data_IF_903053944153
#
_entry.id   IF_903053944153
#
_cell.length_a   1.000
_cell.length_b   1.000
_cell.length_c   1.000
_cell.angle_alpha   90.00
_cell.angle_beta   90.00
_cell.angle_gamma   90.00
#
_symmetry.space_group_name_H-M   'P 1'
#
loop_
_entity.id
_entity.type
_entity.pdbx_description
1 polymer ?
#
# COMPACT_ATOMS: atom_id res chain seq x y z
N UNK A 1 17.12 4.68 21.46
CA UNK A 1 17.06 4.77 19.87
C UNK A 1 16.16 3.48 19.29
N UNK A 2 15.15 4.21 18.73
CA UNK A 2 14.00 3.22 19.18
C UNK A 2 13.52 2.58 18.25
N UNK A 3 13.25 1.24 18.29
CA UNK A 3 13.85 -0.04 17.53
C UNK A 3 13.26 -0.23 16.44
N UNK A 4 12.05 0.53 16.19
CA UNK A 4 11.10 0.90 15.20
C UNK A 4 11.64 1.88 13.74
N UNK A 5 12.32 2.91 14.25
CA UNK A 5 12.77 3.97 13.25
C UNK A 5 13.87 3.47 12.70
N UNK A 6 14.70 2.24 13.50
CA UNK A 6 16.30 1.59 12.60
C UNK A 6 15.16 0.97 11.39
N UNK A 7 14.35 0.45 11.79
CA UNK A 7 13.70 -0.61 10.92
C UNK A 7 12.85 0.00 9.87
N UNK A 8 12.23 0.76 10.03
CA UNK A 8 11.65 2.38 9.13
C UNK A 8 12.89 2.63 8.14
N UNK A 9 13.84 3.34 8.56
CA UNK A 9 15.25 3.77 7.75
C UNK A 9 15.69 2.21 6.94
N UNK A 10 15.84 1.17 7.45
CA UNK A 10 15.89 -0.11 6.61
C UNK A 10 15.01 -0.22 5.38
N UNK A 11 14.23 0.25 6.21
CA UNK A 11 12.64 -0.64 4.80
C UNK A 11 12.97 0.58 3.63
N UNK A 12 13.37 2.04 3.78
CA UNK A 12 13.60 2.77 3.21
C UNK A 12 14.58 2.80 2.13
N UNK A 13 15.59 2.52 2.52
CA UNK A 13 16.96 2.35 2.10
C UNK A 13 16.91 0.92 1.42
N UNK A 14 16.20 -0.18 1.45
CA UNK A 14 15.63 -1.48 0.78
C UNK A 14 15.27 -0.83 -0.93
N UNK A 15 13.67 0.21 -0.71
CA UNK A 15 13.00 0.44 -1.37
C UNK A 15 13.45 1.38 -2.26
N UNK A 16 14.42 2.21 -1.85
CA UNK A 16 15.33 2.88 -3.08
C UNK A 16 16.59 2.32 -3.64
N UNK A 17 16.68 0.81 -3.06
CA UNK A 17 17.84 0.07 -3.55
C UNK A 17 17.26 -0.65 -5.30
N UNK A 18 15.85 -1.28 -4.82
CA UNK A 18 14.99 -2.09 -5.61
C UNK A 18 15.08 -1.59 -7.22
N UNK A 19 14.07 -2.62 -7.62
CA UNK A 19 13.75 -1.85 -9.18
C UNK A 19 12.48 -1.21 -9.15
N UNK A 20 12.19 -0.44 -9.89
CA UNK A 20 10.87 -0.15 -9.84
C UNK A 20 9.57 -1.10 -10.28
N UNK A 21 9.73 -2.09 -10.74
CA UNK A 21 8.44 -3.41 -10.65
C UNK A 21 8.35 -3.71 -9.20
N UNK A 22 9.84 -4.17 -8.53
CA UNK A 22 9.04 -4.51 -7.14
C UNK A 22 8.90 -3.71 -6.30
N UNK A 23 9.09 -2.23 -6.43
CA UNK A 23 8.46 -1.06 -5.46
C UNK A 23 7.12 -0.84 -6.13
N UNK A 24 6.43 -1.47 -7.34
CA UNK A 24 5.28 -1.47 -7.36
C UNK A 24 4.44 -2.51 -6.90
N UNK A 25 5.18 -3.89 -6.63
CA UNK A 25 4.25 -4.99 -6.03
C UNK A 25 4.36 -4.73 -4.76
N UNK A 26 5.36 -3.77 -3.89
CA UNK A 26 5.63 -3.67 -2.65
C UNK A 26 4.39 -2.98 -2.07
N UNK A 27 4.02 -2.08 -3.00
CA UNK A 27 3.10 -0.47 -2.38
C UNK A 27 1.86 -1.43 -2.92
N UNK A 28 1.68 -2.49 -3.84
CA UNK A 28 0.28 -2.83 -3.88
C UNK A 28 -0.43 -3.66 -3.13
N UNK A 29 0.91 -4.60 -2.43
CA UNK A 29 0.91 -5.51 -1.39
C UNK A 29 0.18 -4.85 -0.11
N UNK A 30 1.26 -3.96 0.52
CA UNK A 30 0.69 -3.07 1.64
C UNK A 30 -0.54 -2.06 0.99
N UNK A 31 -0.78 -1.22 0.21
CA UNK A 31 -2.02 -0.85 -0.24
C UNK A 31 -3.12 -2.14 -0.14
N UNK A 32 -3.42 -3.61 -0.20
CA UNK A 32 -4.11 -4.30 -0.46
C UNK A 32 -4.65 -4.96 1.26
N UNK A 33 -3.76 -4.71 1.76
CA UNK A 33 -3.75 -5.08 3.72
C UNK A 33 -4.62 -3.59 3.99
N UNK A 34 -4.38 -2.62 3.89
CA UNK A 34 -4.99 -2.17 4.33
C UNK A 34 -6.44 -1.31 3.89
N UNK A 35 -6.36 -1.56 2.49
CA UNK A 35 -7.80 -1.64 2.23
C UNK A 35 -8.54 -3.07 2.69
N UNK A 36 -8.09 -4.20 2.77
CA UNK A 36 -8.75 -5.35 3.34
C UNK A 36 -9.43 -4.67 4.85
N UNK A 37 -8.50 -4.21 5.47
CA UNK A 37 -8.49 -3.64 7.10
C UNK A 37 -9.57 -2.79 6.84
N UNK A 38 -9.77 -1.79 6.37
CA UNK A 38 -10.98 -0.87 5.91
C UNK A 38 -12.22 -1.58 5.36
N UNK A 39 -12.24 -2.39 4.36
CA UNK A 39 -13.23 -3.27 4.40
C UNK A 39 -14.16 -4.00 5.16
N UNK A 40 -13.21 -4.54 6.27
CA UNK A 40 -13.70 -5.26 7.17
C UNK A 40 -14.31 -4.44 8.16
N UNK A 41 -14.26 -3.22 8.21
CA UNK A 41 -15.15 -2.43 9.04
C UNK A 41 -16.73 -2.42 9.09
N UNK A 42 -17.45 -2.27 10.06
CA UNK A 42 -18.86 -2.29 9.76
C UNK A 42 -19.45 -0.77 8.67
N UNK A 43 -20.04 -1.56 7.82
CA UNK A 43 -20.79 -0.52 7.08
C UNK A 43 -20.62 1.02 6.87
N UNK A 44 -21.27 1.33 8.44
CA UNK A 44 -21.25 2.87 8.62
C UNK A 44 -19.81 3.44 8.80
N UNK A 45 -19.40 2.71 9.38
CA UNK A 45 -17.27 3.74 9.46
C UNK A 45 -16.74 3.06 8.25
N UNK A 46 -17.70 2.59 6.68
CA UNK A 46 -16.48 2.40 5.85
C UNK A 46 -16.64 3.60 4.95
N UNK A 47 -15.62 4.56 5.16
CA UNK A 47 -15.64 5.74 3.83
C UNK A 47 -15.45 5.27 2.39
N UNK A 48 -16.48 5.98 1.61
CA UNK A 48 -17.25 5.67 0.70
C UNK A 48 -16.42 5.89 -0.65
N UNK A 49 -15.34 6.85 -0.42
CA UNK A 49 -14.59 6.94 -1.44
C UNK A 49 -12.92 5.69 -0.96
N UNK A 50 -13.06 5.59 -0.14
CA UNK A 50 -11.94 4.30 0.33
C UNK A 50 -12.17 3.40 -0.82
N UNK A 51 -13.30 3.00 -0.47
CA UNK A 51 -14.25 1.52 -0.94
C UNK A 51 -14.19 1.77 -2.42
N UNK A 52 -14.48 2.86 -3.11
CA UNK A 52 -14.19 3.22 -4.26
C UNK A 52 -13.25 3.27 -4.97
N UNK A 53 -12.22 2.94 -4.41
CA UNK A 53 -10.83 2.80 -5.19
C UNK A 53 -10.53 1.21 -5.02
N UNK A 54 -11.16 0.74 -4.90
CA UNK A 54 -10.97 -1.19 -4.86
C UNK A 54 -10.96 -1.40 -6.74
N UNK A 55 -11.80 -0.57 -7.41
CA UNK A 55 -11.64 -1.34 -8.85
C UNK A 55 -10.02 -0.45 -9.53
N UNK A 56 -9.83 0.94 -9.17
CA UNK A 56 -8.00 1.00 -9.13
C UNK A 56 -7.06 0.19 -8.50
N UNK A 57 -7.00 0.11 -7.48
CA UNK A 57 -6.35 -1.20 -6.58
C UNK A 57 -6.11 -2.57 -7.67
N UNK A 58 -7.30 -3.33 -7.80
CA UNK A 58 -7.54 -4.30 -8.57
C UNK A 58 -6.27 -4.13 -9.94
N UNK A 59 -7.07 -3.04 -10.48
CA UNK A 59 -5.76 -2.43 -11.66
C UNK A 59 -4.45 -2.19 -12.01
N UNK A 60 -3.99 -1.90 -10.50
CA UNK A 60 -2.44 -1.52 -9.97
C UNK A 60 -2.16 -2.81 -10.38
N UNK A 61 -2.48 -3.70 -9.40
CA UNK A 61 -2.14 -5.53 -9.30
C UNK A 61 -1.86 -5.89 -10.57
N UNK A 62 -3.05 -5.62 -11.74
CA UNK A 62 -2.58 -6.29 -12.71
C UNK A 62 -1.55 -5.73 -13.34
N UNK A 63 -1.24 -4.23 -13.35
CA UNK A 63 -0.24 -3.96 -14.19
C UNK A 63 0.91 -4.06 -13.47
N UNK A 64 1.22 -4.01 -11.96
CA UNK A 64 1.99 -4.00 -11.00
C UNK A 64 3.37 -5.60 -11.82
N UNK A 65 1.73 -6.63 -11.96
CA UNK A 65 2.24 -8.39 -12.50
C UNK A 65 2.28 -8.50 -14.07
N UNK A 66 2.67 -7.20 -14.41
CA UNK A 66 2.51 -7.45 -16.02
C UNK A 66 1.40 -7.35 -17.08
N UNK A 67 0.31 -7.46 -16.48
CA UNK A 67 -1.03 -6.84 -17.42
C UNK A 67 -0.40 -5.60 -17.88
N UNK A 68 -0.02 -5.75 -19.75
CA UNK A 68 0.09 -4.11 -20.24
C UNK A 68 -1.19 -3.57 -19.92
N UNK A 69 -2.25 -4.10 -20.67
CA UNK A 69 -3.90 -3.52 -20.88
C UNK A 69 -4.00 -2.56 -19.38
N UNK A 70 -3.88 -2.87 -18.14
CA UNK A 70 -4.01 -2.53 -16.80
C UNK A 70 -3.69 -0.67 -16.93
N UNK A 71 -2.84 -0.83 -17.88
CA UNK A 71 -2.15 1.04 -17.57
C UNK A 71 -3.25 2.04 -17.99
N UNK A 72 -3.86 1.41 -18.82
CA UNK A 72 -5.17 2.82 -19.22
C UNK A 72 -6.56 2.49 -17.80
N UNK A 73 -6.46 1.92 -17.61
CA UNK A 73 -7.62 1.52 -16.03
C UNK A 73 -6.84 2.31 -15.03
N UNK A 74 -5.41 2.37 -14.66
CA UNK A 74 -4.90 2.92 -13.72
C UNK A 74 -4.90 4.41 -14.19
N UNK A 75 -4.52 4.80 -15.01
CA UNK A 75 -4.51 6.16 -15.61
C UNK A 75 -5.61 6.64 -15.59
N UNK A 76 -6.43 5.96 -15.86
CA UNK A 76 -8.27 6.60 -16.15
C UNK A 76 -8.27 6.63 -14.77
N UNK A 77 -8.26 6.24 -13.16
CA UNK A 77 -8.76 6.07 -11.96
C UNK A 77 -8.07 7.44 -11.24
N UNK A 78 -6.34 7.43 -11.76
CA UNK A 78 -5.67 8.52 -10.94
C UNK A 78 -6.42 9.84 -11.84
N UNK A 79 -6.73 10.01 -12.63
CA UNK A 79 -7.14 11.38 -13.30
C UNK A 79 -8.86 11.09 -13.01
N UNK A 80 -9.51 10.37 -12.15
CA UNK A 80 -10.90 10.53 -11.92
C UNK A 80 -10.17 11.43 -10.33
N UNK A 81 -9.62 10.71 -9.56
CA UNK A 81 -9.26 11.35 -8.66
C UNK A 81 -8.68 12.48 -8.49
N UNK A 82 -7.75 12.81 -9.55
CA UNK A 82 -7.29 14.67 -9.42
C UNK A 82 -8.07 15.62 -10.22
N UNK A 83 -9.20 14.60 -10.51
CA UNK A 83 -10.41 15.76 -10.93
C UNK A 83 -11.57 15.68 -9.86
N UNK A 84 -11.75 14.93 -8.64
CA UNK A 84 -12.67 15.06 -8.04
C UNK A 84 -12.49 15.76 -6.64
N UNK A 85 -13.56 16.30 -5.35
CA UNK A 85 -12.92 16.96 -4.37
C UNK A 85 -12.41 16.53 -3.70
N UNK A 86 -12.14 15.32 -3.60
CA UNK A 86 -11.02 14.38 -2.51
C UNK A 86 -9.89 15.03 -3.05
N UNK A 87 -8.76 15.30 -4.18
CA UNK A 87 -7.93 15.71 -4.79
C UNK A 87 -8.15 17.51 -4.19
N UNK A 88 -8.14 18.22 -3.11
CA UNK A 88 -8.02 19.20 -2.83
C UNK A 88 -7.02 19.86 -2.68
N UNK A 89 -6.59 21.37 -3.04
CA UNK A 89 -5.32 22.55 -2.38
C UNK A 89 -6.24 22.89 -1.10
N UNK A 90 -7.24 22.60 -0.84
CA UNK A 90 -7.70 23.45 0.61
C UNK A 90 -6.96 23.11 1.78
N UNK A 91 -5.65 22.70 1.66
CA UNK A 91 -5.02 21.97 3.09
C UNK A 91 -5.62 21.08 3.67
N UNK A 92 -5.95 21.42 5.20
CA UNK A 92 -6.61 20.83 6.91
C UNK A 92 -8.27 20.91 6.27
N UNK A 93 -8.44 21.76 5.15
CA UNK A 93 -10.17 21.67 5.13
C UNK A 93 -11.05 21.11 3.93
N UNK A 94 -9.91 20.34 3.39
CA UNK A 94 -10.79 19.61 2.40
C UNK A 94 -11.31 17.89 3.39
N UNK A 95 -11.93 17.06 2.68
CA UNK A 95 -12.77 16.02 2.98
C UNK A 95 -11.37 14.97 3.05
N UNK A 96 -11.45 14.66 4.28
CA UNK A 96 -10.02 14.04 4.99
C UNK A 96 -10.40 12.44 4.32
N UNK A 97 -11.29 12.12 3.70
CA UNK A 97 -11.37 10.31 2.90
C UNK A 97 -10.15 10.21 2.57
N UNK A 98 -9.04 11.33 1.79
CA UNK A 98 -8.50 10.86 0.84
C UNK A 98 -7.39 10.71 1.84
N UNK A 99 -6.80 11.29 2.63
CA UNK A 99 -5.77 11.11 4.08
C UNK A 99 -5.96 9.98 4.97
N UNK A 100 -7.43 9.10 4.79
CA UNK A 100 -7.66 7.96 4.92
C UNK A 100 -6.55 6.67 4.91
N UNK A 101 -6.03 6.30 5.38
CA UNK A 101 -4.64 4.79 5.07
C UNK A 101 -5.00 4.53 4.08
N UNK A 102 -6.04 3.40 3.84
CA UNK A 102 -6.18 2.97 2.76
C UNK A 102 -6.01 3.61 1.67
N UNK A 103 -6.68 4.62 1.71
CA UNK A 103 -6.86 5.48 0.58
C UNK A 103 -6.00 5.90 -0.02
N UNK A 104 -5.06 6.76 0.72
CA UNK A 104 -3.82 7.39 0.28
C UNK A 104 -2.67 5.83 0.12
N UNK A 105 -2.85 5.08 0.70
CA UNK A 105 -1.48 3.58 0.18
C UNK A 105 -2.18 3.32 -1.59
N UNK A 106 -3.78 3.90 -1.57
CA UNK A 106 -4.22 2.81 -2.69
C UNK A 106 -3.87 3.87 -3.69
N UNK A 107 -3.55 5.43 -3.30
CA UNK A 107 -3.06 6.09 -4.55
C UNK A 107 -1.76 6.31 -4.66
N UNK A 108 -0.81 6.13 -3.98
CA UNK A 108 0.80 5.71 -3.93
C UNK A 108 0.90 5.21 -4.58
N UNK A 109 -0.01 3.88 -4.57
CA UNK A 109 0.61 2.72 -5.42
C UNK A 109 0.23 2.90 -6.52
N UNK A 110 -0.79 3.59 -7.13
CA UNK A 110 -1.07 3.89 -8.29
C UNK A 110 -0.04 4.20 -9.22
N UNK A 111 0.53 5.71 -8.34
CA UNK A 111 1.32 6.49 -8.47
C UNK A 111 3.11 5.93 -8.87
N UNK A 112 3.44 4.67 -7.94
CA UNK A 112 4.14 3.82 -7.65
C UNK A 112 4.27 3.56 -9.37
N UNK A 113 3.07 2.98 -9.71
CA UNK A 113 3.05 2.36 -11.18
C UNK A 113 3.16 3.12 -11.66
N UNK A 114 2.80 4.12 -12.41
CA UNK A 114 2.60 5.05 -13.30
C UNK A 114 3.72 5.90 -13.31
N UNK A 115 4.29 6.02 -12.12
CA UNK A 115 5.41 7.43 -12.23
C UNK A 115 7.05 6.61 -12.40
N UNK A 116 6.93 5.14 -11.73
CA UNK A 116 8.14 4.25 -11.05
C UNK A 116 8.83 5.16 -10.12
N UNK A 117 8.45 6.22 -9.53
CA UNK A 117 8.87 7.14 -8.47
C UNK A 117 9.12 6.08 -7.08
N UNK A 118 10.20 6.44 -6.83
CA UNK A 118 10.58 5.74 -5.36
C UNK A 118 9.81 5.92 -4.40
N UNK A 119 9.43 7.47 -3.74
CA UNK A 119 8.86 7.93 -3.20
C UNK A 119 7.95 7.52 -2.63
N UNK A 120 7.25 7.08 -3.99
CA UNK A 120 5.57 6.62 -3.58
C UNK A 120 5.50 5.06 -2.63
N UNK A 121 6.23 4.41 -3.26
CA UNK A 121 6.22 2.82 -2.28
C UNK A 121 7.05 3.45 -0.92
N UNK A 122 7.88 4.26 -0.56
CA UNK A 122 8.37 4.77 0.50
C UNK A 122 7.01 5.20 1.31
N UNK A 123 6.28 6.71 0.71
CA UNK A 123 4.79 6.77 1.51
C UNK A 123 3.83 5.93 1.66
N UNK A 124 3.90 5.09 0.58
CA UNK A 124 2.89 3.37 0.83
C UNK A 124 3.47 3.10 2.69
N UNK A 125 4.15 2.58 2.85
CA UNK A 125 5.18 2.16 3.62
C UNK A 125 4.55 3.01 4.95
N UNK A 126 4.74 4.46 5.21
CA UNK A 126 4.47 5.11 6.07
C UNK A 126 2.98 5.00 6.13
N UNK A 127 1.94 5.11 5.80
CA UNK A 127 0.84 4.70 5.74
C UNK A 127 0.16 3.76 6.57
N UNK A 128 0.88 2.26 5.95
CA UNK A 128 0.96 0.59 6.15
C UNK A 128 0.71 1.18 8.59
N UNK A 129 2.77 1.87 8.55
CA UNK A 129 2.79 2.82 9.73
C UNK A 129 1.63 3.36 10.51
N UNK A 130 1.34 4.71 9.88
CA UNK A 130 0.85 5.52 10.60
C UNK A 130 -0.83 4.82 10.92
N UNK A 131 -1.56 3.85 10.09
CA UNK A 131 -2.85 2.77 10.35
C UNK A 131 -2.58 2.07 11.63
N UNK A 132 -1.26 1.81 11.74
CA UNK A 132 -1.32 0.57 12.98
C UNK A 132 -1.57 1.83 14.37
N UNK A 133 -0.25 3.12 13.86
CA UNK A 133 0.06 3.88 15.50
C UNK A 133 -2.12 4.45 15.54
N UNK A 134 -2.29 5.16 14.34
CA UNK A 134 -3.60 5.69 14.62
C UNK A 134 -4.71 4.58 15.42
N UNK A 135 -4.58 3.31 15.20
CA UNK A 135 -5.20 2.01 15.40
C UNK A 135 -5.73 2.36 16.72
N UNK A 136 -3.92 2.16 17.80
CA UNK A 136 -3.83 2.05 19.06
C UNK A 136 -4.20 3.29 19.47
N UNK A 137 -4.12 4.20 18.93
CA UNK A 137 -4.50 5.31 19.53
C UNK A 137 -6.02 5.27 19.64
N UNK A 138 -6.56 4.89 18.74
CA UNK A 138 -8.27 4.60 18.99
C UNK A 138 -8.53 3.82 20.08
N UNK A 139 -7.85 2.68 20.24
CA UNK A 139 -8.34 1.69 21.21
C UNK A 139 -7.76 2.41 22.64
N UNK A 140 -6.79 2.86 22.85
CA UNK A 140 -6.14 3.51 24.01
C UNK A 140 -6.98 4.75 24.42
N UNK A 141 -8.40 5.39 23.27
CA UNK A 141 -8.95 6.12 24.27
C UNK A 141 -10.53 5.36 24.03
N UNK A 142 -10.41 4.00 24.12
CA UNK A 142 -11.87 3.29 24.12
C UNK A 142 -11.92 2.56 25.27
N UNK A 143 -10.69 2.28 25.73
CA UNK A 143 -10.23 1.48 27.40
C UNK A 143 -9.19 1.72 28.18
N UNK A 144 -10.18 3.34 28.67
CA UNK A 144 -9.51 3.66 29.94
C UNK A 144 -8.71 2.90 31.08
N UNK A 145 -9.08 1.45 30.92
CA UNK A 145 -8.37 0.94 32.18
C UNK A 145 -7.25 -0.84 31.93
N UNK A 146 -7.28 -0.43 30.50
CA UNK A 146 -6.21 -1.93 29.56
C UNK A 146 -4.73 -1.25 29.69
N UNK A 147 -3.84 -2.17 29.82
CA UNK A 147 -2.39 -1.87 29.71
C UNK A 147 -2.09 -1.34 28.37
N UNK A 148 -1.60 -0.25 27.68
CA UNK A 148 -1.25 -0.02 26.61
C UNK A 148 -0.48 -1.15 26.12
N UNK A 149 -1.34 -1.25 24.81
CA UNK A 149 0.08 -2.38 23.83
C UNK A 149 1.04 -1.52 23.70
N UNK A 150 2.04 -2.23 23.50
CA UNK A 150 3.53 -1.64 23.17
C UNK A 150 3.57 -1.23 21.89
N UNK A 151 3.26 0.02 21.68
CA UNK A 151 2.97 1.02 20.60
C UNK A 151 4.37 0.09 19.67
N UNK A 152 5.78 0.46 20.63
CA UNK A 152 7.25 0.44 19.72
C UNK A 152 7.16 -0.92 19.37
N UNK A 153 6.49 -2.07 19.97
CA UNK A 153 6.56 -3.77 19.29
C UNK A 153 5.35 -3.65 18.18
N UNK A 154 4.33 -2.62 17.89
CA UNK A 154 3.49 -3.06 16.97
C UNK A 154 3.97 -2.30 15.47
N UNK A 155 4.48 -1.05 16.17
CA UNK A 155 5.39 -0.46 15.02
C UNK A 155 6.36 -1.45 14.09
N UNK A 156 7.09 -1.76 14.74
CA UNK A 156 8.25 -2.62 14.88
C UNK A 156 7.76 -4.20 14.18
N UNK A 157 6.62 -4.28 14.84
CA UNK A 157 6.42 -5.58 14.22
C UNK A 157 5.46 -5.26 12.45
N UNK A 158 4.81 -4.28 12.18
CA UNK A 158 4.50 -4.22 10.52
C UNK A 158 5.76 -3.58 9.90
N UNK A 159 6.90 -3.29 10.19
CA UNK A 159 7.98 -3.00 9.61
C UNK A 159 8.88 -4.21 9.38
N UNK A 160 8.84 -5.00 10.00
CA UNK A 160 9.67 -6.20 10.15
C UNK A 160 8.63 -7.12 9.06
N UNK A 161 7.14 -6.90 8.83
CA UNK A 161 6.38 -7.76 8.26
C UNK A 161 6.90 -6.91 6.46
N UNK A 162 6.79 -5.60 6.38
CA UNK A 162 7.45 -5.13 5.17
C UNK A 162 8.68 -5.53 4.81
N UNK A 163 9.95 -5.67 5.41
CA UNK A 163 11.20 -6.05 5.15
C UNK A 163 11.22 -8.01 4.78
N UNK A 164 10.16 -8.74 5.16
CA UNK A 164 9.74 -9.85 4.69
C UNK A 164 9.18 -10.27 3.52
N UNK A 165 7.86 -9.27 3.47
CA UNK A 165 7.55 -8.81 1.67
C UNK A 165 8.56 -8.90 1.20
N UNK A 166 9.37 -7.53 1.17
CA UNK A 166 10.31 -7.38 0.39
C UNK A 166 11.63 -8.32 0.14
N UNK A 167 11.45 -9.33 1.08
CA UNK A 167 12.08 -10.49 0.81
C UNK A 167 11.62 -11.67 -0.15
N UNK A 168 10.03 -11.84 0.25
CA UNK A 168 9.60 -12.29 -1.27
C UNK A 168 9.64 -12.01 -2.18
N UNK A 169 9.04 -10.72 -2.80
CA UNK A 169 9.42 -10.29 -4.04
C UNK A 169 10.87 -10.30 -4.50
N UNK A 170 12.10 -9.97 -3.73
CA UNK A 170 13.42 -10.53 -4.57
C UNK A 170 13.40 -11.30 -5.14
N UNK A 171 12.97 -12.38 -4.66
CA UNK A 171 13.07 -13.67 -5.29
C UNK A 171 12.34 -13.75 -7.00
N UNK A 172 11.46 -12.82 -7.54
CA UNK A 172 11.26 -12.85 -8.66
C UNK A 172 11.97 -11.66 -9.06
N UNK A 173 12.46 -10.60 -8.46
CA UNK A 173 13.29 -9.36 -9.10
C UNK A 173 13.74 -9.45 -10.82
N UNK A 174 13.97 -10.51 -11.32
CA UNK A 174 14.49 -10.89 -12.74
C UNK A 174 13.06 -10.49 -13.70
N UNK A 175 11.77 -11.35 -13.29
CA UNK A 175 11.07 -11.14 -13.74
C UNK A 175 10.25 -9.97 -13.93
N UNK A 176 9.97 -9.44 -12.20
CA UNK A 176 9.22 -7.89 -11.66
C UNK A 176 10.20 -6.80 -12.72
N UNK A 177 11.41 -6.64 -12.65
CA UNK A 177 12.77 -5.55 -13.66
C UNK A 177 11.64 -5.23 -14.99
N UNK A 178 10.90 -6.19 -15.56
CA UNK A 178 10.62 -5.79 -16.92
C UNK A 178 9.26 -5.66 -16.98
N UNK A 179 8.30 -6.16 -15.70
CA UNK A 179 6.70 -6.33 -15.65
C UNK A 179 6.22 -4.76 -16.51
N UNK A 180 6.72 -3.83 -16.34
CA UNK A 180 5.85 -2.81 -17.41
C UNK A 180 5.93 -2.37 -18.59
N UNK A 181 6.71 -3.43 -19.32
CA UNK A 181 6.84 -4.26 -20.31
C UNK A 181 5.48 -5.30 -20.92
N UNK A 182 5.42 -5.09 -20.07
CA UNK A 182 4.52 -6.75 -20.01
C UNK A 182 5.12 -8.22 -19.49
N UNK A 183 4.08 -8.99 -19.34
CA UNK A 183 5.07 -9.83 -19.13
C UNK A 183 4.55 -11.15 -20.17
N UNK A 184 4.49 -12.47 -20.09
CA UNK A 184 3.93 -13.87 -20.70
C UNK A 184 3.21 -13.99 -19.75
N UNK A 185 2.10 -14.21 -20.22
CA UNK A 185 0.86 -14.77 -19.34
C UNK A 185 1.11 -15.67 -18.39
N UNK A 186 1.56 -16.65 -18.44
CA UNK A 186 1.96 -18.00 -17.90
C UNK A 186 2.25 -17.02 -16.36
N UNK A 187 3.66 -16.53 -16.65
CA UNK A 187 5.13 -15.44 -15.94
C UNK A 187 3.46 -14.94 -14.82
N UNK A 188 3.05 -13.87 -15.50
CA UNK A 188 1.86 -13.24 -14.85
C UNK A 188 0.76 -13.80 -13.51
N UNK A 189 0.33 -15.31 -14.35
CA UNK A 189 -0.67 -15.85 -13.67
C UNK A 189 0.08 -16.80 -12.81
N UNK A 190 1.40 -16.91 -13.14
CA UNK A 190 2.08 -17.61 -11.47
C UNK A 190 2.40 -16.59 -10.57
N UNK A 191 2.83 -14.88 -10.83
CA UNK A 191 3.01 -14.27 -9.93
C UNK A 191 1.78 -13.41 -9.33
N UNK A 192 0.77 -13.51 -9.65
CA UNK A 192 -0.16 -13.88 -9.12
C UNK A 192 -0.78 -14.74 -7.98
N UNK A 193 -0.31 -15.93 -7.81
CA UNK A 193 -0.17 -16.80 -7.20
C UNK A 193 0.86 -16.38 -5.84
N UNK A 194 2.07 -16.49 -6.43
CA UNK A 194 3.05 -16.30 -5.48
C UNK A 194 3.70 -14.83 -4.61
N UNK A 195 2.80 -14.20 -5.46
CA UNK A 195 2.96 -12.50 -4.87
C UNK A 195 2.02 -11.81 -4.48
N UNK A 196 0.64 -12.01 -5.12
CA UNK A 196 -0.41 -11.06 -4.79
C UNK A 196 -1.16 -11.44 -3.33
N UNK A 197 -1.22 -13.21 -3.15
CA UNK A 197 -2.00 -13.79 -2.29
C UNK A 197 -1.70 -13.87 -0.98
N UNK A 198 -0.28 -13.67 -0.44
CA UNK A 198 1.15 -14.05 0.39
C UNK A 198 0.98 -12.37 0.63
N UNK A 199 1.00 -11.53 -0.31
CA UNK A 199 1.15 -10.17 0.23
C UNK A 199 -0.06 -9.41 0.91
N UNK A 200 -0.93 -9.94 0.28
CA UNK A 200 -2.62 -9.27 0.87
C UNK A 200 -3.02 -10.06 1.80
N UNK A 201 -2.36 -10.78 2.52
CA UNK A 201 -2.51 -11.61 3.98
C UNK A 201 -3.06 -10.29 5.05
N UNK A 202 -3.92 -10.55 6.00
CA UNK A 202 -3.92 -9.57 7.26
C UNK A 202 -3.14 -10.04 8.46
N UNK A 203 -3.31 -11.82 8.39
CA UNK A 203 -2.05 -12.30 8.81
C UNK A 203 -0.48 -11.84 9.02
#
# INVERSE_FOLDING_TARGET
MDTWQELSALVEERLKSVSSGERGVFAAGVAERLMGWHEALPEDEQASFTVSLRPLLNSVWEGVLGDSTAFSAVKRGVAEYMLSEYCHNDGQDGPDDADESAAAAALYAAHAYLFTCQDFAVWTSGRAVEAIDQHLQYLAEQEEDELPVDTDEALASELQRQLRDLDLIARYSKDLRYAGMGLPIDTSIRLRVELRAPLSSRE
#
